data_IF_602730663440
#
_entry.id   IF_602730663440
#
_cell.length_a   1.000
_cell.length_b   1.000
_cell.length_c   1.000
_cell.angle_alpha   90.00
_cell.angle_beta   90.00
_cell.angle_gamma   90.00
#
_symmetry.space_group_name_H-M   'P 1'
#
loop_
_entity.id
_entity.type
_entity.pdbx_description
1 polymer ?
#
# COMPACT_ATOMS: atom_id res chain seq x y z
N UNK A 1 -15.42 2.40 -3.22
CA UNK A 1 -15.78 1.76 -2.31
C UNK A 1 -14.67 0.99 -1.53
N UNK A 2 -15.16 1.82 -0.43
CA UNK A 2 -13.85 1.25 0.68
C UNK A 2 -14.09 -0.32 1.41
N UNK A 3 -13.20 -1.09 2.01
CA UNK A 3 -13.25 -2.36 2.29
C UNK A 3 -13.85 -2.07 3.98
N UNK A 4 -14.94 -3.19 4.23
CA UNK A 4 -15.41 -2.87 5.32
C UNK A 4 -14.33 -4.66 5.68
N UNK A 5 -14.16 -4.03 7.43
CA UNK A 5 -13.23 -5.06 8.20
C UNK A 5 -14.15 -5.29 9.61
N UNK A 6 -15.11 -6.51 9.18
CA UNK A 6 -16.03 -6.96 10.50
C UNK A 6 -15.60 -7.93 11.30
N UNK A 7 -16.10 -8.14 12.33
CA UNK A 7 -15.81 -9.32 13.42
C UNK A 7 -15.72 -10.50 13.15
N UNK A 8 -16.55 -10.65 12.07
CA UNK A 8 -16.54 -12.48 11.27
C UNK A 8 -15.10 -12.29 10.60
N UNK A 9 -14.40 -11.07 9.92
CA UNK A 9 -13.05 -11.27 9.29
C UNK A 9 -12.11 -11.22 10.42
N UNK A 10 -12.03 -11.04 11.43
CA UNK A 10 -10.87 -11.00 12.75
C UNK A 10 -11.43 -12.65 13.18
N UNK A 11 -12.61 -13.07 13.44
CA UNK A 11 -12.47 -14.93 13.53
C UNK A 11 -12.22 -15.61 12.60
N UNK A 12 -12.06 -15.35 11.40
CA UNK A 12 -11.73 -16.21 10.04
C UNK A 12 -10.47 -16.18 10.27
N UNK A 13 -9.80 -14.96 10.01
CA UNK A 13 -8.06 -15.00 10.56
C UNK A 13 -7.99 -15.45 11.45
N UNK A 14 -8.82 -15.41 13.10
CA UNK A 14 -7.75 -16.49 14.00
C UNK A 14 -8.08 -17.65 13.98
N UNK A 15 -9.10 -18.25 13.70
CA UNK A 15 -9.45 -19.83 12.52
C UNK A 15 -8.14 -20.27 12.19
N UNK A 16 -7.76 -19.40 11.02
CA UNK A 16 -6.52 -19.53 9.83
C UNK A 16 -5.40 -19.83 10.59
N UNK A 17 -5.23 -19.32 12.06
CA UNK A 17 -3.66 -19.23 12.75
C UNK A 17 -3.04 -18.01 12.28
N UNK A 18 -3.63 -16.79 12.16
CA UNK A 18 -3.26 -15.91 11.57
C UNK A 18 -3.64 -14.73 12.95
N UNK A 19 -2.56 -14.37 13.47
CA UNK A 19 -2.58 -13.22 14.39
C UNK A 19 -2.53 -11.98 14.48
N UNK A 20 -2.35 -11.83 12.88
CA UNK A 20 -1.91 -9.92 12.77
C UNK A 20 -2.52 -9.94 11.14
N UNK A 21 -3.42 -8.58 11.34
CA UNK A 21 -4.18 -8.18 9.74
C UNK A 21 -3.63 -6.71 9.68
N UNK A 22 -2.49 -6.89 8.62
CA UNK A 22 -2.60 -5.65 8.17
C UNK A 22 -3.77 -5.08 7.24
N UNK A 23 -3.91 -3.52 7.93
CA UNK A 23 -5.55 -2.45 6.99
C UNK A 23 -4.84 -1.77 6.93
N UNK A 24 -5.12 -0.87 5.46
CA UNK A 24 -5.04 0.34 4.82
C UNK A 24 -6.44 1.18 5.72
N UNK A 25 -6.01 2.32 6.44
CA UNK A 25 -6.97 2.82 6.83
C UNK A 25 -7.58 4.17 6.25
N UNK A 26 -6.59 4.37 4.80
CA UNK A 26 -7.56 5.03 3.85
C UNK A 26 -8.49 4.76 3.04
N UNK A 27 -8.60 3.75 2.39
CA UNK A 27 -9.52 2.32 2.22
C UNK A 27 -10.23 1.54 2.76
N UNK A 28 -9.72 1.18 3.61
CA UNK A 28 -10.91 0.38 4.83
C UNK A 28 -11.14 0.92 6.30
N UNK A 29 -12.28 0.55 6.38
CA UNK A 29 -13.03 0.96 7.82
C UNK A 29 -13.33 -0.49 8.25
N UNK A 30 -12.65 -0.33 9.64
CA UNK A 30 -12.93 -1.67 10.84
C UNK A 30 -13.73 -1.15 11.67
N UNK A 31 -15.03 -1.76 11.87
CA UNK A 31 -15.70 -1.68 12.52
C UNK A 31 -15.42 -1.28 14.34
N UNK A 32 -16.21 -1.04 15.18
CA UNK A 32 -15.67 -1.03 16.44
C UNK A 32 -15.98 -3.28 17.33
N UNK A 33 -17.11 -3.70 16.45
CA UNK A 33 -17.01 -5.24 16.90
C UNK A 33 -15.65 -5.52 16.09
N UNK A 34 -15.20 -5.32 15.35
CA UNK A 34 -13.85 -5.77 14.63
C UNK A 34 -12.87 -5.44 15.80
N UNK A 35 -12.61 -4.41 16.18
CA UNK A 35 -11.53 -4.21 17.39
C UNK A 35 -11.38 -4.81 18.27
N UNK A 36 -12.71 -4.81 18.67
CA UNK A 36 -13.27 -5.51 20.18
C UNK A 36 -12.55 -7.17 19.91
N UNK A 37 -13.02 -7.82 19.02
CA UNK A 37 -12.71 -9.03 18.85
C UNK A 37 -11.43 -9.53 18.49
N UNK A 38 -10.33 -8.63 18.13
CA UNK A 38 -9.20 -9.02 17.68
C UNK A 38 -8.07 -8.72 18.95
N UNK A 39 -8.99 -7.42 19.79
CA UNK A 39 -8.31 -7.41 21.36
C UNK A 39 -8.14 -8.72 22.10
N UNK A 40 -9.52 -9.20 21.54
CA UNK A 40 -9.91 -10.53 22.68
C UNK A 40 -9.01 -11.19 22.41
N UNK A 41 -9.16 -11.84 20.67
CA UNK A 41 -8.66 -13.01 20.26
C UNK A 41 -6.60 -13.09 20.25
N UNK A 42 -6.19 -11.76 20.52
CA UNK A 42 -4.99 -11.76 19.96
C UNK A 42 -4.62 -11.39 18.91
N UNK A 43 -5.29 -10.56 18.14
CA UNK A 43 -5.10 -10.51 16.85
C UNK A 43 -4.60 -8.93 16.69
N UNK A 44 -3.04 -8.42 16.26
CA UNK A 44 -2.83 -7.27 15.85
C UNK A 44 -3.58 -7.28 14.31
N UNK A 45 -3.62 -5.61 14.61
CA UNK A 45 -3.82 -4.93 13.85
C UNK A 45 -3.11 -3.93 13.52
N UNK A 46 -2.80 -4.02 12.46
CA UNK A 46 -1.40 -3.36 11.96
C UNK A 46 -2.02 -2.67 11.10
N UNK A 47 -1.73 -0.77 11.10
CA UNK A 47 -2.20 -0.19 10.15
C UNK A 47 -0.67 -0.01 9.10
N UNK A 48 -1.18 -0.47 7.85
CA UNK A 48 -0.14 -0.23 7.05
C UNK A 48 -0.77 0.54 6.07
N UNK A 49 -0.10 1.95 5.66
CA UNK A 49 0.38 3.04 4.58
C UNK A 49 0.49 2.07 3.33
N UNK A 50 -0.57 1.41 2.81
CA UNK A 50 -0.19 1.06 1.70
C UNK A 50 0.21 1.84 0.65
N UNK A 51 1.77 1.78 0.05
CA UNK A 51 2.49 2.28 -0.48
C UNK A 51 1.99 3.34 -1.42
N UNK A 52 2.50 4.92 -1.31
CA UNK A 52 2.67 6.08 -1.80
C UNK A 52 1.94 5.56 -3.41
N UNK A 53 1.07 5.54 -3.42
CA UNK A 53 0.57 5.18 -4.97
C UNK A 53 0.90 6.72 -5.52
N UNK A 54 2.25 6.82 -6.00
CA UNK A 54 2.54 8.15 -6.87
C UNK A 54 1.53 7.78 -7.90
N UNK A 55 1.00 8.93 -7.92
CA UNK A 55 -0.04 9.34 -9.06
C UNK A 55 0.11 9.99 -10.40
N UNK A 56 -0.66 9.14 -11.24
CA UNK A 56 -0.15 9.57 -12.88
C UNK A 56 0.41 11.07 -13.18
N UNK A 57 0.13 12.06 -12.15
CA UNK A 57 0.14 13.23 -12.07
C UNK A 57 1.91 13.52 -12.09
N UNK A 58 1.73 12.96 -10.28
CA UNK A 58 3.36 12.85 -9.83
C UNK A 58 4.66 12.06 -10.73
N UNK A 59 3.81 11.45 -11.35
CA UNK A 59 4.79 10.17 -11.91
C UNK A 59 4.76 10.98 -13.92
N UNK A 60 3.96 11.70 -13.92
CA UNK A 60 4.35 13.17 -15.41
C UNK A 60 5.51 13.79 -15.05
N UNK A 61 5.04 14.64 -13.97
CA UNK A 61 6.00 15.53 -13.12
C UNK A 61 7.36 14.76 -13.24
N UNK A 62 7.73 13.63 -12.71
CA UNK A 62 9.02 12.79 -12.44
C UNK A 62 9.50 12.77 -13.79
N UNK A 63 8.59 12.40 -15.03
CA UNK A 63 9.19 11.98 -16.05
C UNK A 63 9.58 13.06 -17.12
N UNK A 64 8.80 14.24 -16.47
CA UNK A 64 8.91 15.83 -17.40
C UNK A 64 10.52 16.60 -16.62
N UNK A 65 10.44 16.30 -15.49
CA UNK A 65 11.85 16.92 -14.71
C UNK A 65 13.23 15.66 -15.24
N UNK A 66 12.76 14.40 -15.46
CA UNK A 66 14.39 14.09 -15.98
C UNK A 66 13.87 14.22 -17.40
N UNK A 67 13.54 14.21 -17.89
CA UNK A 67 13.66 14.83 -19.63
C UNK A 67 14.34 16.22 -19.68
N UNK A 68 13.88 17.23 -18.94
CA UNK A 68 14.37 18.15 -18.80
C UNK A 68 15.69 18.55 -18.51
N UNK A 69 16.08 17.98 -17.56
CA UNK A 69 17.58 17.71 -16.64
C UNK A 69 18.54 16.94 -17.84
N UNK A 70 18.22 15.96 -18.31
CA UNK A 70 18.84 15.26 -19.43
C UNK A 70 18.49 15.65 -20.29
N UNK A 71 18.76 16.59 -20.95
CA UNK A 71 18.52 17.33 -22.01
C UNK A 71 19.13 16.50 -23.09
N UNK A 72 18.75 15.66 -23.96
CA UNK A 72 18.69 14.87 -25.63
C UNK A 72 17.81 13.84 -25.01
N UNK A 73 17.12 13.31 -24.81
CA UNK A 73 16.30 12.03 -25.02
C UNK A 73 17.06 10.86 -24.47
N UNK A 74 18.23 10.60 -23.92
CA UNK A 74 19.16 9.62 -23.75
C UNK A 74 18.22 8.91 -22.74
N UNK A 75 17.08 8.91 -22.42
CA UNK A 75 16.13 7.86 -21.55
C UNK A 75 14.80 8.19 -22.66
N UNK A 76 14.34 7.10 -23.02
CA UNK A 76 12.84 7.10 -23.06
C UNK A 76 11.83 7.28 -21.93
N UNK A 77 10.76 7.97 -22.08
CA UNK A 77 9.57 7.87 -21.30
C UNK A 77 9.71 6.14 -20.75
N UNK A 78 9.70 5.50 -21.30
CA UNK A 78 9.52 3.87 -20.69
C UNK A 78 10.68 3.08 -19.82
N UNK A 79 11.53 3.79 -20.22
CA UNK A 79 12.81 3.46 -19.33
C UNK A 79 12.85 4.32 -17.70
N UNK A 80 12.08 5.83 -17.88
CA UNK A 80 12.06 6.44 -16.46
C UNK A 80 11.16 5.70 -15.97
N UNK A 81 10.07 5.32 -16.83
CA UNK A 81 8.96 4.84 -15.84
C UNK A 81 8.93 3.31 -15.13
N UNK A 82 9.83 2.30 -15.93
CA UNK A 82 10.49 1.83 -15.05
C UNK A 82 11.27 1.44 -14.37
N UNK A 83 12.34 2.52 -14.32
CA UNK A 83 12.98 3.14 -13.07
C UNK A 83 11.91 3.10 -11.89
N UNK A 84 10.83 4.27 -11.95
CA UNK A 84 10.02 4.47 -11.05
C UNK A 84 9.87 3.58 -10.57
N UNK A 85 8.93 2.07 -11.44
CA UNK A 85 8.10 1.32 -10.63
C UNK A 85 9.54 0.31 -10.08
N UNK A 86 10.70 0.03 -10.46
CA UNK A 86 11.71 -0.66 -10.02
C UNK A 86 12.05 -0.15 -8.42
N UNK A 87 12.09 1.39 -8.40
CA UNK A 87 12.32 1.85 -7.00
C UNK A 87 10.89 2.05 -5.75
N UNK A 88 9.89 2.07 -6.48
CA UNK A 88 8.97 2.06 -5.78
C UNK A 88 8.84 0.22 -5.42
N UNK A 89 8.83 -0.46 -6.18
CA UNK A 89 8.78 -1.85 -6.06
C UNK A 89 9.95 -2.24 -4.58
N UNK A 90 11.12 -2.13 -4.69
CA UNK A 90 12.41 -2.63 -3.84
C UNK A 90 12.62 -1.47 -2.47
N UNK A 91 11.13 -0.39 -2.84
CA UNK A 91 11.37 0.23 -1.35
C UNK A 91 9.95 -0.88 -0.56
N UNK A 92 9.05 -1.38 -1.08
CA UNK A 92 8.20 -2.45 -0.69
C UNK A 92 9.00 -3.97 -0.19
N UNK A 93 9.65 -4.10 -0.63
CA UNK A 93 10.45 -5.32 0.04
C UNK A 93 11.41 -5.04 1.04
N UNK A 94 11.95 -3.94 1.66
CA UNK A 94 12.39 -3.31 2.83
C UNK A 94 11.21 -3.03 3.94
N UNK A 95 10.29 -3.09 3.34
CA UNK A 95 8.68 -2.72 4.76
C UNK A 95 8.29 -3.65 5.07
#
# INVERSE_FOLDING_TARGET
MKKLISENTIEELYNSGKMRLEVDMADTIVTPQAQNSAQKLGVELVEIKTKSKVSYADKQKIINEVQKHFSGGRFSKSKIENAIHNVLAGLNDLS
#
